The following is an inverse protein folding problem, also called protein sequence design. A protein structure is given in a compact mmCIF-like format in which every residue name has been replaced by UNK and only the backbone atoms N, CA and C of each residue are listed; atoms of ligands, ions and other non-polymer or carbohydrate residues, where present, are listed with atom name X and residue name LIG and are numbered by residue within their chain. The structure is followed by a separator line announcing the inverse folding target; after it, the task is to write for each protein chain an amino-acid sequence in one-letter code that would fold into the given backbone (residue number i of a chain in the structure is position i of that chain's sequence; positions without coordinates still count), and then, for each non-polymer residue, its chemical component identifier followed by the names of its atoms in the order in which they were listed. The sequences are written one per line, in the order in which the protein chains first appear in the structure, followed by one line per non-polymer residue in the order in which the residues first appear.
data_IF_252883811128
#
_entry.id   IF_252883811128
#
_cell.length_a   1.000
_cell.length_b   1.000
_cell.length_c   1.000
_cell.angle_alpha   90.00
_cell.angle_beta   90.00
_cell.angle_gamma   90.00
#
_symmetry.space_group_name_H-M   'P 1'
#
loop_
_entity.id
_entity.type
_entity.pdbx_description
1 polymer ?
#
# COMPACT_ATOMS: atom_id res chain seq x y z
N UNK A 1 22.19 9.54 -0.81
CA UNK A 1 20.99 8.70 -0.47
C UNK A 1 21.07 7.81 -1.73
N UNK A 2 21.11 6.54 -1.17
CA UNK A 2 20.93 5.42 -1.63
C UNK A 2 19.82 5.03 -1.85
N UNK A 3 19.18 5.38 -3.15
CA UNK A 3 17.57 4.91 -3.87
C UNK A 3 17.00 3.99 -3.54
N UNK A 4 17.76 2.53 -3.17
CA UNK A 4 17.14 2.03 -2.71
C UNK A 4 16.45 1.80 -1.10
N UNK A 5 17.16 2.79 -0.46
CA UNK A 5 16.84 2.70 1.04
C UNK A 5 14.77 3.32 0.81
N UNK A 6 14.84 4.52 0.05
CA UNK A 6 13.88 5.33 -0.43
C UNK A 6 12.82 4.34 -0.78
N UNK A 7 13.04 3.87 -2.04
CA UNK A 7 11.92 2.96 -2.34
C UNK A 7 11.84 1.96 -1.42
N UNK A 8 12.71 1.50 -0.76
CA UNK A 8 12.44 0.13 0.40
C UNK A 8 11.49 0.77 1.64
N UNK A 9 11.37 2.22 1.91
CA UNK A 9 10.44 2.79 2.79
C UNK A 9 9.53 2.81 2.32
N UNK A 10 9.02 3.50 1.21
CA UNK A 10 7.73 3.71 0.31
C UNK A 10 7.10 2.30 0.13
N UNK A 11 7.72 1.04 -0.21
CA UNK A 11 7.61 -0.26 0.03
C UNK A 11 7.14 -0.63 1.16
N UNK A 12 7.74 -0.45 2.30
CA UNK A 12 7.56 -0.54 3.72
C UNK A 12 6.23 0.02 3.85
N UNK A 13 5.81 1.28 4.22
CA UNK A 13 4.43 2.09 4.10
C UNK A 13 3.39 1.38 3.27
N UNK A 14 3.65 1.81 2.00
CA UNK A 14 2.55 1.34 1.25
C UNK A 14 2.37 -0.05 0.74
N UNK A 15 2.83 -1.11 0.96
CA UNK A 15 2.48 -2.64 1.21
C UNK A 15 1.59 -3.09 1.92
N UNK A 16 0.36 -4.04 1.38
CA UNK A 16 -0.55 -4.62 2.19
C UNK A 16 0.19 -5.54 3.20
N UNK A 17 -0.15 -5.10 3.77
CA UNK A 17 -0.51 -5.64 5.91
C UNK A 17 -1.04 -6.80 6.21
N UNK A 18 -0.55 -7.89 6.22
CA UNK A 18 -1.12 -8.86 6.78
C UNK A 18 -2.05 -9.43 8.11
N UNK A 19 -2.46 -7.70 8.62
CA UNK A 19 -3.33 -7.58 9.31
C UNK A 19 -4.83 -7.18 8.50
N UNK A 20 -4.61 -6.57 7.97
CA UNK A 20 -5.07 -6.03 6.90
C UNK A 20 -6.18 -7.20 5.82
N UNK A 21 -5.07 -8.18 5.51
CA UNK A 21 -5.31 -9.59 4.64
C UNK A 21 -6.16 -10.32 5.55
N UNK A 22 -5.60 -10.64 7.20
CA UNK A 22 -6.14 -11.41 7.59
C UNK A 22 -7.06 -11.17 8.23
N UNK A 23 -7.62 -9.85 8.94
CA UNK A 23 -9.21 -9.30 8.99
C UNK A 23 -9.94 -9.28 7.46
N UNK A 24 -9.75 -8.87 6.39
CA UNK A 24 -10.36 -9.33 5.81
C UNK A 24 -10.89 -11.06 5.29
N UNK A 25 -10.05 -11.58 5.27
CA UNK A 25 -9.77 -13.25 4.84
C UNK A 25 -10.72 -13.58 5.76
N UNK A 26 -10.70 -13.23 7.42
CA UNK A 26 -11.85 -13.98 7.98
C UNK A 26 -13.25 -13.64 7.75
N UNK A 27 -13.00 -12.37 8.11
CA UNK A 27 -14.63 -11.87 7.53
C UNK A 27 -14.91 -12.11 6.42
N UNK A 28 -14.64 -11.96 5.45
CA UNK A 28 -15.51 -12.77 4.10
C UNK A 28 -15.55 -14.32 3.92
N UNK A 29 -14.81 -14.98 4.82
CA UNK A 29 -14.69 -16.41 5.02
C UNK A 29 -15.60 -16.66 5.79
N UNK A 30 -16.11 -16.29 6.65
CA UNK A 30 -16.77 -16.66 7.84
C UNK A 30 -18.22 -16.13 7.19
N UNK A 31 -18.58 -15.15 6.39
CA UNK A 31 -19.87 -14.29 5.24
C UNK A 31 -20.25 -15.43 4.50
N UNK A 32 -19.24 -16.35 3.79
CA UNK A 32 -19.39 -17.32 3.43
C UNK A 32 -19.66 -18.78 3.46
N UNK A 33 -19.90 -18.53 5.17
CA UNK A 33 -20.34 -19.98 6.06
C UNK A 33 -18.93 -20.59 6.06
N UNK A 34 -17.63 -19.96 5.87
CA UNK A 34 -17.06 -20.76 6.24
C UNK A 34 -16.30 -20.84 7.40
N UNK A 35 -15.67 -22.07 8.14
CA UNK A 35 -15.14 -22.20 9.51
C UNK A 35 -13.75 -22.28 9.60
N UNK A 36 -13.52 -21.02 10.42
CA UNK A 36 -11.88 -20.56 10.17
C UNK A 36 -11.17 -20.18 11.75
N UNK A 37 -10.61 -21.11 12.37
CA UNK A 37 -10.41 -21.36 13.96
C UNK A 37 -8.65 -21.03 14.04
N UNK A 38 -8.52 -19.65 15.38
CA UNK A 38 -7.05 -20.09 15.51
C UNK A 38 -7.02 -21.28 16.39
N UNK A 39 -5.47 -21.43 16.28
CA UNK A 39 -4.40 -22.39 16.62
C UNK A 39 -4.70 -21.96 18.38
N UNK A 40 -4.59 -23.10 19.10
CA UNK A 40 -4.53 -22.97 20.14
C UNK A 40 -2.41 -22.36 20.41
N UNK A 41 -2.29 -21.51 21.34
CA UNK A 41 -0.83 -21.17 21.84
C UNK A 41 -0.30 -20.99 20.53
N UNK A 42 -0.29 -20.78 19.65
CA UNK A 42 0.45 -20.21 18.46
C UNK A 42 -0.50 -18.61 17.43
N UNK A 43 -0.32 -17.71 18.15
CA UNK A 43 -0.93 -16.54 17.40
C UNK A 43 -0.51 -16.26 16.27
N UNK A 44 -1.70 -15.69 15.36
CA UNK A 44 -1.31 -15.44 14.04
C UNK A 44 -1.43 -16.71 12.97
N UNK A 45 -1.60 -18.20 13.96
CA UNK A 45 -1.84 -19.02 12.79
C UNK A 45 -3.45 -19.86 13.03
N UNK A 46 -3.77 -20.49 12.04
CA UNK A 46 -4.94 -20.60 11.73
C UNK A 46 -5.53 -21.94 11.20
N UNK A 47 -6.38 -22.54 11.32
CA UNK A 47 -6.91 -23.69 11.04
C UNK A 47 -8.44 -23.60 10.14
N UNK A 48 -8.46 -24.45 8.74
CA UNK A 48 -9.68 -24.79 8.18
C UNK A 48 -9.89 -26.09 7.99
N UNK A 49 -10.77 -26.70 8.69
CA UNK A 49 -10.61 -28.04 8.62
C UNK A 49 -11.82 -28.71 7.14
N UNK A 50 -12.08 -27.39 6.83
CA UNK A 50 -13.51 -27.89 5.47
C UNK A 50 -13.26 -26.38 4.34
N UNK A 51 -12.91 -26.10 3.42
CA UNK A 51 -13.58 -25.73 2.42
C UNK A 51 -14.85 -25.39 1.88
N UNK A 52 -15.50 -24.12 2.30
CA UNK A 52 -17.13 -24.49 1.78
C UNK A 52 -16.81 -25.04 -0.10
N UNK A 53 -17.70 -26.02 -0.04
CA UNK A 53 -17.50 -26.27 -1.61
C UNK A 53 -17.68 -25.57 -2.77
N UNK A 54 -18.67 -24.08 -2.45
CA UNK A 54 -18.58 -22.78 -3.33
C UNK A 54 -17.31 -22.31 -4.03
N UNK A 55 -16.11 -22.11 -2.83
CA UNK A 55 -15.44 -21.73 -3.19
C UNK A 55 -14.32 -22.77 -3.97
N UNK A 56 -14.41 -23.37 -3.66
CA UNK A 56 -13.12 -24.63 -4.49
C UNK A 56 -14.20 -24.46 -6.14
N UNK A 57 -15.15 -24.12 -6.60
CA UNK A 57 -15.21 -23.44 -7.72
C UNK A 57 -14.85 -22.65 -8.26
N UNK A 58 -13.48 -22.70 -8.67
CA UNK A 58 -13.01 -21.04 -9.30
C UNK A 58 -13.14 -21.43 -10.79
N UNK A 59 -13.25 -20.07 -11.58
CA UNK A 59 -12.90 -20.13 -12.70
C UNK A 59 -11.98 -20.96 -13.69
N UNK A 60 -11.72 -21.62 -14.34
CA UNK A 60 -11.21 -22.43 -14.77
C UNK A 60 -9.59 -21.19 -15.21
N UNK A 61 -9.51 -19.68 -15.05
CA UNK A 61 -8.55 -18.87 -15.65
C UNK A 61 -7.83 -18.46 -14.10
N UNK A 62 -8.52 -18.71 -13.33
CA UNK A 62 -7.81 -18.55 -11.64
C UNK A 62 -7.20 -19.27 -11.35
N UNK A 63 -7.78 -21.09 -11.59
CA UNK A 63 -6.83 -21.87 -11.45
C UNK A 63 -5.72 -22.71 -12.43
N UNK A 64 -6.25 -22.16 -13.16
CA UNK A 64 -4.33 -22.21 -14.35
C UNK A 64 -3.53 -21.63 -13.74
N UNK A 65 -4.10 -20.27 -13.23
CA UNK A 65 -2.90 -19.03 -12.78
C UNK A 65 -2.34 -19.57 -11.44
N UNK A 66 -3.31 -19.43 -10.24
CA UNK A 66 -2.82 -20.12 -8.90
C UNK A 66 -2.66 -21.15 -8.38
N UNK A 67 -3.81 -22.09 -9.46
CA UNK A 67 -3.48 -23.58 -8.66
C UNK A 67 -5.32 -23.77 -8.17
N UNK A 68 -4.85 -25.32 -7.58
CA UNK A 68 -6.63 -25.55 -7.07
C UNK A 68 -6.26 -25.07 -5.33
N UNK A 69 -8.18 -24.92 -5.50
CA UNK A 69 -8.37 -24.63 -3.79
C UNK A 69 -8.05 -25.99 -2.98
N UNK A 70 -7.69 -25.89 -1.48
CA UNK A 70 -7.33 -27.57 -1.32
C UNK A 70 -8.78 -27.28 -0.18
N UNK A 71 -8.72 -28.93 0.14
CA UNK A 71 -10.06 -29.39 0.69
C UNK A 71 -9.85 -28.68 2.52
N UNK A 72 -9.00 -28.80 2.84
CA UNK A 72 -8.43 -28.45 4.87
C UNK A 72 -7.20 -27.58 4.15
N UNK A 73 -6.99 -26.51 5.28
CA UNK A 73 -5.51 -25.91 5.69
C UNK A 73 -5.55 -25.60 7.36
N UNK A 74 -4.49 -26.87 7.83
CA UNK A 74 -4.57 -27.14 8.56
C UNK A 74 -3.28 -26.45 9.81
N UNK A 75 -2.57 -25.70 8.65
CA UNK A 75 -2.10 -24.74 9.45
C UNK A 75 -1.60 -23.69 8.66
N UNK A 76 -2.38 -22.25 8.72
CA UNK A 76 -1.79 -21.35 7.45
C UNK A 76 -1.90 -20.13 8.47
N UNK A 77 -0.95 -19.03 8.03
CA UNK A 77 -0.09 -17.92 8.21
C UNK A 77 -0.68 -16.51 7.31
N UNK A 78 -1.20 -15.61 7.79
CA UNK A 78 -1.19 -14.66 7.05
C UNK A 78 0.36 -13.74 6.99
N UNK A 79 0.91 -14.07 7.97
CA UNK A 79 2.15 -13.89 7.92
C UNK A 79 3.35 -14.13 7.43
N UNK A 80 4.42 -13.41 6.29
CA UNK A 80 5.19 -14.37 5.59
C UNK A 80 6.41 -14.54 6.57
N UNK A 81 6.89 -13.81 7.67
CA UNK A 81 7.89 -13.72 8.65
C UNK A 81 7.49 -15.22 9.59
N UNK A 82 6.60 -15.24 9.73
CA UNK A 82 6.54 -16.37 10.44
C UNK A 82 6.76 -17.87 9.91
N UNK A 83 6.75 -17.99 8.76
CA UNK A 83 6.70 -19.04 7.90
C UNK A 83 8.02 -19.55 7.48
N UNK A 84 8.85 -18.81 7.85
CA UNK A 84 10.57 -18.61 7.98
C UNK A 84 10.96 -19.54 9.15
N UNK A 85 11.39 -20.34 8.84
CA UNK A 85 11.88 -21.74 9.97
C UNK A 85 10.43 -22.68 10.23
N UNK A 86 9.68 -22.59 9.58
CA UNK A 86 7.99 -23.62 10.02
C UNK A 86 7.82 -24.17 8.57
N UNK A 87 8.02 -25.51 8.63
CA UNK A 87 7.75 -26.38 7.15
C UNK A 87 6.44 -26.55 6.87
N UNK A 88 5.86 -26.61 8.08
CA UNK A 88 4.68 -27.11 7.99
C UNK A 88 3.18 -25.92 7.96
N UNK A 89 3.51 -24.83 8.19
CA UNK A 89 2.88 -23.82 8.00
C UNK A 89 2.69 -22.63 6.58
N UNK A 90 1.52 -23.12 6.12
CA UNK A 90 1.38 -22.68 4.88
C UNK A 90 1.06 -20.98 4.64
N UNK A 91 1.79 -20.21 4.05
CA UNK A 91 1.43 -18.84 3.98
C UNK A 91 0.20 -18.71 2.75
N UNK A 92 -0.45 -18.01 3.43
CA UNK A 92 -1.93 -17.52 2.38
C UNK A 92 -2.09 -15.93 3.01
N UNK A 93 -2.08 -15.46 1.13
CA UNK A 93 -2.27 -14.47 0.83
C UNK A 93 -2.31 -14.03 -0.69
N UNK A 94 -2.01 -12.73 -1.37
CA UNK A 94 -1.91 -12.50 -2.68
C UNK A 94 -1.43 -13.49 -3.49
N UNK A 95 -1.58 -14.19 -4.45
CA UNK A 95 -1.36 -15.19 -5.11
C UNK A 95 -1.13 -16.73 -4.74
N UNK A 96 -2.10 -16.93 -3.81
CA UNK A 96 -2.54 -18.11 -3.01
C UNK A 96 -3.98 -18.37 -3.22
N UNK A 97 -4.18 -19.83 -4.16
CA UNK A 97 -5.29 -19.98 -4.27
C UNK A 97 -6.74 -19.92 -3.82
N UNK A 98 -6.09 -20.16 -2.36
CA UNK A 98 -7.55 -19.82 -1.53
C UNK A 98 -7.95 -18.71 -1.29
N UNK A 99 -6.92 -17.58 -1.38
CA UNK A 99 -6.96 -16.25 -1.08
C UNK A 99 -7.61 -15.36 -2.12
N UNK A 100 -7.36 -15.91 -3.35
CA UNK A 100 -7.72 -14.99 -4.50
C UNK A 100 -9.24 -15.95 -5.10
N UNK A 101 -9.35 -16.89 -4.14
CA UNK A 101 -10.65 -17.58 -4.69
C UNK A 101 -11.83 -16.69 -3.44
N UNK A 102 -11.26 -16.76 -2.54
CA UNK A 102 -12.12 -15.64 -1.88
C UNK A 102 -12.33 -14.08 -2.25
N UNK A 103 -11.43 -13.00 -2.43
CA UNK A 103 -11.21 -11.89 -3.51
C UNK A 103 -12.35 -12.45 -4.59
N UNK A 104 -12.21 -13.32 -5.44
CA UNK A 104 -12.65 -13.23 -6.30
C UNK A 104 -14.39 -13.40 -5.79
N UNK A 105 -14.46 -14.22 -4.93
CA UNK A 105 -16.18 -14.45 -4.72
C UNK A 105 -16.64 -13.20 -4.12
N UNK A 106 -15.52 -12.40 -3.07
CA UNK A 106 -16.00 -10.94 -3.04
C UNK A 106 -16.36 -10.25 -3.58
N UNK A 107 -15.63 -10.24 -4.65
CA UNK A 107 -15.64 -8.80 -6.14
C UNK A 107 -16.94 -9.52 -6.94
N UNK A 108 -17.32 -10.82 -7.04
CA UNK A 108 -18.79 -11.39 -7.82
C UNK A 108 -19.76 -10.61 -6.92
N UNK A 109 -19.85 -11.43 -5.80
CA UNK A 109 -21.07 -11.20 -4.93
C UNK A 109 -21.05 -9.99 -4.41
N UNK A 110 -20.46 -9.11 -3.98
CA UNK A 110 -20.49 -8.02 -3.86
C UNK A 110 -20.10 -6.96 -4.59
N UNK A 111 -19.41 -6.74 -5.05
CA UNK A 111 -18.20 -5.54 -6.30
C UNK A 111 -19.51 -4.28 -6.29
N UNK A 112 -20.39 -4.95 -7.09
CA UNK A 112 -21.58 -4.13 -7.37
C UNK A 112 -22.47 -3.02 -6.59
N UNK A 113 -22.57 -3.63 -5.14
CA UNK A 113 -22.22 -2.92 -3.93
C UNK A 113 -21.83 -1.63 -3.72
N UNK A 114 -20.15 -1.58 -4.19
CA UNK A 114 -19.70 -0.59 -3.70
C UNK A 114 -19.44 0.68 -5.12
N UNK A 115 -20.64 0.85 -6.08
CA UNK A 115 -20.90 1.56 -7.09
C UNK A 115 -22.59 2.80 -5.86
N UNK A 116 -23.37 0.95 -5.46
CA UNK A 116 -24.29 1.62 -4.94
C UNK A 116 -24.13 2.44 -4.27
N UNK A 117 -22.77 2.55 -2.84
CA UNK A 117 -22.81 3.09 -1.87
C UNK A 117 -23.32 2.61 -0.61
N UNK A 118 -22.49 2.86 0.46
CA UNK A 118 -22.84 2.55 1.91
C UNK A 118 -23.31 4.17 2.63
N UNK A 119 -23.88 3.92 3.94
CA UNK A 119 -23.85 4.76 5.11
C UNK A 119 -22.70 4.33 6.51
N UNK A 120 -22.17 4.57 6.77
CA UNK A 120 -20.75 5.02 8.11
C UNK A 120 -21.46 5.72 8.87
N UNK A 121 -20.39 5.29 9.89
CA UNK A 121 -20.32 5.99 11.43
C UNK A 121 -19.32 6.55 11.45
N UNK A 122 -18.91 7.27 11.77
CA UNK A 122 -17.05 8.20 12.32
C UNK A 122 -17.53 8.83 13.95
N UNK A 123 -16.61 7.87 14.50
CA UNK A 123 -16.83 8.31 16.25
C UNK A 123 -16.03 10.12 15.96
N UNK A 124 -15.18 10.55 15.35
CA UNK A 124 -14.58 12.14 15.14
C UNK A 124 -15.36 12.84 14.20
N UNK A 125 -15.94 12.16 13.47
CA UNK A 125 -16.94 13.12 11.85
C UNK A 125 -17.97 14.00 12.78
N UNK A 126 -18.06 15.66 12.96
CA UNK A 126 -18.82 16.64 13.43
C UNK A 126 -19.80 16.57 11.83
N UNK A 127 -19.42 16.53 10.88
CA UNK A 127 -19.86 16.90 9.78
C UNK A 127 -20.42 15.54 8.88
N UNK A 128 -21.06 15.41 7.91
CA UNK A 128 -21.26 14.46 6.85
C UNK A 128 -20.61 14.63 5.74
N UNK A 129 -19.65 13.38 5.56
CA UNK A 129 -18.55 13.61 4.74
C UNK A 129 -18.85 12.28 3.18
N UNK A 130 -18.81 13.00 1.83
CA UNK A 130 -18.62 11.64 1.34
C UNK A 130 -17.42 11.15 1.01
N UNK A 131 -17.05 9.75 0.87
CA UNK A 131 -16.11 9.53 0.62
C UNK A 131 -16.10 8.38 -0.72
N UNK A 132 -15.36 8.87 -1.79
CA UNK A 132 -14.90 7.99 -3.08
C UNK A 132 -13.65 7.18 -3.59
N UNK A 133 -13.83 6.24 -3.52
CA UNK A 133 -12.59 5.64 -3.75
C UNK A 133 -12.23 5.67 -5.39
N UNK A 134 -11.38 6.26 -5.90
CA UNK A 134 -11.15 6.60 -6.99
C UNK A 134 -9.39 5.45 -7.47
N UNK A 135 -9.52 4.88 -8.81
CA UNK A 135 -8.46 4.31 -9.41
C UNK A 135 -8.06 5.15 -10.31
N UNK A 136 -6.95 5.53 -10.52
CA UNK A 136 -5.98 6.50 -11.68
C UNK A 136 -4.92 5.30 -12.09
N UNK A 137 -5.20 5.67 -13.27
CA UNK A 137 -3.92 4.57 -13.59
C UNK A 137 -2.97 5.20 -15.07
N UNK A 138 -1.87 5.04 -15.50
CA UNK A 138 -0.86 5.54 -16.13
C UNK A 138 -0.42 4.73 -17.30
N UNK A 139 -0.43 4.63 -18.88
CA UNK A 139 -0.09 3.70 -19.17
C UNK A 139 1.22 4.55 -20.46
N UNK A 140 1.65 3.58 -21.15
CA UNK A 140 2.59 3.78 -21.94
C UNK A 140 2.03 4.03 -23.36
N UNK A 141 3.15 4.34 -24.26
CA UNK A 141 2.86 4.33 -25.51
C UNK A 141 2.58 3.16 -26.83
N UNK A 142 2.60 1.90 -25.44
CA UNK A 142 2.25 0.89 -26.13
C UNK A 142 0.63 0.23 -25.86
N UNK A 143 0.40 1.36 -25.04
CA UNK A 143 -1.17 0.96 -24.13
C UNK A 143 -1.02 -0.06 -23.01
N UNK A 144 0.18 0.46 -22.48
CA UNK A 144 0.37 -1.11 -21.48
C UNK A 144 0.46 0.08 -20.19
N UNK A 145 -0.05 -0.65 -19.33
CA UNK A 145 -0.90 0.25 -18.06
C UNK A 145 0.95 -0.14 -16.86
N UNK A 146 1.16 1.25 -16.86
CA UNK A 146 2.85 1.02 -15.67
C UNK A 146 2.56 1.32 -14.45
N UNK A 147 1.29 1.83 -13.94
CA UNK A 147 0.95 2.34 -12.75
C UNK A 147 -0.36 2.27 -12.65
N UNK A 148 -0.67 1.87 -11.99
CA UNK A 148 -2.78 1.65 -10.94
C UNK A 148 -2.49 1.86 -9.56
N UNK A 149 -3.00 3.14 -8.65
CA UNK A 149 -3.40 3.03 -7.63
C UNK A 149 -5.11 3.36 -7.23
N UNK A 150 -5.27 3.21 -5.91
CA UNK A 150 -6.07 3.63 -5.46
C UNK A 150 -5.98 4.71 -4.43
N UNK A 151 -7.23 5.44 -4.43
CA UNK A 151 -7.09 6.91 -4.01
C UNK A 151 -8.39 6.78 -3.15
N UNK A 152 -8.72 7.47 -1.82
CA UNK A 152 -9.64 7.74 -1.11
C UNK A 152 -10.02 9.19 -1.37
N UNK A 153 -11.29 10.03 -1.50
CA UNK A 153 -11.30 11.08 -1.55
C UNK A 153 -12.69 11.30 -0.91
N UNK A 154 -12.35 12.68 0.09
CA UNK A 154 -13.35 12.85 1.32
C UNK A 154 -13.58 14.62 0.77
N UNK A 155 -15.06 14.71 0.82
CA UNK A 155 -15.82 16.09 0.00
C UNK A 155 -16.86 16.23 1.31
N UNK A 156 -16.39 17.39 1.90
CA UNK A 156 -16.90 17.86 3.15
C UNK A 156 -17.53 19.00 3.08
N UNK A 157 -19.00 19.32 3.20
CA UNK A 157 -19.28 20.50 1.84
C UNK A 157 -19.12 20.71 1.16
N UNK A 158 -18.28 21.19 0.89
CA UNK A 158 -17.39 22.15 -0.63
C UNK A 158 -16.01 21.57 -0.44
N UNK A 159 -15.47 20.93 0.37
CA UNK A 159 -14.01 21.21 0.54
C UNK A 159 -14.20 19.64 -0.31
N UNK A 160 -12.90 19.09 -0.60
CA UNK A 160 -12.49 17.91 -1.22
C UNK A 160 -10.90 17.80 -0.41
N UNK A 161 -10.61 16.84 -0.25
CA UNK A 161 -9.52 16.22 0.32
C UNK A 161 -9.03 14.90 0.13
N UNK A 162 -7.70 14.65 -0.66
CA UNK A 162 -7.35 13.09 -0.90
C UNK A 162 -6.83 12.55 0.81
N UNK A 163 -7.01 11.18 0.58
CA UNK A 163 -6.60 10.33 1.49
C UNK A 163 -6.57 8.69 1.04
N UNK A 164 -5.78 8.15 2.04
CA UNK A 164 -5.17 6.77 1.73
C UNK A 164 -6.93 5.73 2.10
N UNK A 165 -6.88 4.69 1.08
CA UNK A 165 -8.17 3.72 1.15
C UNK A 165 -8.56 2.81 2.33
N UNK A 166 -7.43 3.67 3.38
CA UNK A 166 -7.11 2.34 4.52
C UNK A 166 -8.12 3.46 6.00
N UNK A 167 -8.56 4.49 5.48
CA UNK A 167 -9.45 5.39 6.28
C UNK A 167 -10.67 5.03 6.23
N UNK A 168 -11.22 3.97 5.65
CA UNK A 168 -12.59 2.97 5.33
C UNK A 168 -12.58 1.75 7.08
N UNK A 169 -11.58 1.27 6.90
CA UNK A 169 -10.99 0.37 8.62
C UNK A 169 -11.32 1.18 9.56
N UNK A 170 -11.55 2.38 9.78
CA UNK A 170 -11.79 3.24 10.81
C UNK A 170 -13.39 3.66 11.00
N UNK A 171 -13.68 2.99 10.07
CA UNK A 171 -15.69 3.26 10.07
C UNK A 171 -16.40 2.20 10.55
N UNK A 172 -17.31 2.63 11.08
CA UNK A 172 -18.42 1.23 11.73
C UNK A 172 -19.75 1.46 11.32
N UNK A 173 -20.28 0.36 10.15
CA UNK A 173 -21.49 0.16 9.42
C UNK A 173 -22.72 0.38 11.07
N UNK A 174 -23.94 1.09 10.17
CA UNK A 174 -24.83 1.11 11.13
C UNK A 174 -25.26 0.13 11.35
N UNK A 175 -26.12 -0.49 12.71
CA UNK A 175 -26.97 -1.67 13.05
C UNK A 175 -28.15 -1.85 12.21
N UNK A 176 -28.48 -0.72 11.77
CA UNK A 176 -30.00 -1.01 10.78
C UNK A 176 -30.26 0.16 9.76
N UNK A 177 -30.95 0.23 9.25
CA UNK A 177 -31.25 1.49 8.04
C UNK A 177 -30.86 3.06 8.65
N UNK A 178 -30.66 3.43 7.63
CA UNK A 178 -29.89 4.95 8.33
C UNK A 178 -30.56 6.01 7.46
N UNK A 179 -31.01 7.17 7.44
CA UNK A 179 -31.43 7.79 6.51
C UNK A 179 -30.13 9.06 6.13
N UNK A 180 -29.59 8.00 4.58
CA UNK A 180 -28.73 9.92 4.18
C UNK A 180 -29.20 11.24 4.44
N UNK A 181 -29.01 12.14 4.73
CA UNK A 181 -29.56 13.53 4.53
C UNK A 181 -29.20 13.86 2.80
N UNK A 182 -30.64 14.16 2.12
CA UNK A 182 -30.52 15.22 0.45
C UNK A 182 -29.47 15.33 0.41
N UNK A 183 -28.79 16.57 0.83
CA UNK A 183 -27.70 17.37 0.20
C UNK A 183 -26.42 16.64 0.02
N UNK A 184 -26.22 16.06 0.86
CA UNK A 184 -25.22 14.49 1.02
C UNK A 184 -25.18 13.38 -0.08
N UNK A 185 -26.30 12.97 -0.05
CA UNK A 185 -26.94 12.28 -1.07
C UNK A 185 -26.60 12.72 -2.54
N UNK A 186 -27.24 13.91 -3.08
CA UNK A 186 -26.96 14.71 -4.06
C UNK A 186 -25.16 14.75 -4.19
N UNK A 187 -24.48 14.90 -3.33
CA UNK A 187 -23.30 15.19 -3.24
C UNK A 187 -22.37 13.87 -3.62
N UNK A 188 -23.28 12.55 -3.09
CA UNK A 188 -22.28 11.34 -3.15
C UNK A 188 -22.71 10.57 -4.95
N UNK A 189 -23.87 11.54 -5.55
CA UNK A 189 -23.87 10.93 -6.61
C UNK A 189 -24.14 11.75 -8.03
N UNK A 190 -22.88 12.78 -7.49
CA UNK A 190 -21.91 14.22 -8.38
C UNK A 190 -20.90 13.53 -8.88
N UNK A 191 -21.28 12.27 -9.83
CA UNK A 191 -19.59 11.80 -10.03
C UNK A 191 -18.41 12.73 -11.13
N UNK A 192 -19.64 13.59 -11.88
CA UNK A 192 -18.53 14.45 -12.77
C UNK A 192 -17.62 15.22 -11.85
N UNK A 193 -18.23 16.01 -11.36
CA UNK A 193 -17.18 16.49 -10.23
C UNK A 193 -16.18 16.33 -9.22
N UNK A 194 -16.20 15.06 -9.31
CA UNK A 194 -15.29 14.37 -8.31
C UNK A 194 -13.89 13.99 -9.55
N UNK A 195 -14.65 12.93 -10.52
CA UNK A 195 -14.04 13.43 -11.66
C UNK A 195 -13.13 14.31 -12.15
N UNK A 196 -13.87 15.83 -12.26
CA UNK A 196 -13.09 17.04 -12.37
C UNK A 196 -12.02 17.27 -11.45
N UNK A 197 -12.44 17.61 -10.40
CA UNK A 197 -11.21 17.99 -9.64
C UNK A 197 -10.37 16.85 -9.14
N UNK A 198 -10.44 15.15 -9.57
CA UNK A 198 -9.35 14.29 -9.56
C UNK A 198 -8.44 14.87 -10.24
N UNK A 199 -9.24 15.18 -12.05
CA UNK A 199 -8.33 15.11 -12.82
C UNK A 199 -6.85 16.57 -12.62
N UNK A 200 -7.99 17.30 -11.76
CA UNK A 200 -6.99 18.98 -11.10
C UNK A 200 -5.92 18.47 -10.17
N UNK A 201 -6.19 17.53 -9.02
CA UNK A 201 -5.42 17.65 -7.67
C UNK A 201 -4.78 16.14 -7.50
N UNK A 202 -5.21 14.80 -8.03
CA UNK A 202 -5.10 13.91 -7.99
C UNK A 202 -4.32 13.13 -9.12
N UNK A 203 -4.22 13.12 -10.27
CA UNK A 203 -4.05 12.60 -11.55
C UNK A 203 -2.82 13.17 -11.49
N UNK A 204 -2.48 14.52 -11.62
CA UNK A 204 -1.24 15.32 -12.22
C UNK A 204 -0.08 14.61 -10.98
N UNK A 205 -0.52 14.76 -9.60
CA UNK A 205 0.62 14.39 -8.74
C UNK A 205 1.09 12.90 -9.09
N UNK A 206 0.30 11.80 -9.34
CA UNK A 206 0.51 10.56 -9.49
C UNK A 206 1.15 10.34 -10.71
N UNK A 207 0.69 10.82 -11.80
CA UNK A 207 1.16 10.80 -13.06
C UNK A 207 3.06 11.52 -13.12
N UNK A 208 3.25 12.13 -12.48
CA UNK A 208 4.66 13.17 -11.88
C UNK A 208 5.45 11.94 -11.32
N UNK A 209 4.63 10.98 -10.34
CA UNK A 209 5.35 10.18 -9.40
C UNK A 209 5.74 8.45 -11.04
N UNK A 210 4.84 8.47 -11.53
CA UNK A 210 5.57 7.63 -12.38
C UNK A 210 5.99 7.95 -13.65
N UNK A 211 6.22 9.02 -13.87
CA UNK A 211 7.22 9.39 -14.94
C UNK A 211 8.40 9.45 -14.36
N UNK A 212 8.84 10.51 -13.17
CA UNK A 212 9.90 10.49 -12.31
C UNK A 212 10.60 8.66 -12.46
N UNK A 213 9.62 7.88 -11.94
CA UNK A 213 9.91 6.27 -11.86
C UNK A 213 10.24 5.34 -12.84
N UNK A 214 9.36 5.95 -14.08
CA UNK A 214 9.84 5.25 -15.38
C UNK A 214 10.97 5.36 -16.52
N UNK A 215 11.17 6.98 -16.30
CA UNK A 215 12.41 7.80 -16.56
C UNK A 215 13.21 7.14 -15.75
N UNK A 216 13.52 6.63 -14.56
CA UNK A 216 14.75 6.41 -14.72
C UNK A 216 15.28 4.99 -14.46
N UNK A 217 13.94 4.38 -14.55
CA UNK A 217 14.06 2.42 -14.73
C UNK A 217 14.45 2.71 -16.71
N UNK A 218 13.72 3.07 -17.25
CA UNK A 218 14.21 3.40 -18.60
C UNK A 218 15.38 3.27 -19.05
N UNK A 219 16.62 4.72 -18.42
CA UNK A 219 17.46 5.10 -18.34
C UNK A 219 18.20 3.78 -17.52
N UNK A 220 18.05 3.13 -17.08
CA UNK A 220 18.99 2.32 -16.47
C UNK A 220 18.32 0.77 -17.59
N UNK A 221 17.82 0.60 -18.24
CA UNK A 221 17.60 -0.45 -19.07
C UNK A 221 18.07 -0.14 -20.42
N UNK A 222 17.96 1.57 -20.60
CA UNK A 222 18.36 1.38 -22.41
C UNK A 222 20.18 1.68 -21.89
N UNK A 223 20.84 1.85 -20.58
CA UNK A 223 22.59 1.66 -20.82
C UNK A 223 22.86 0.20 -20.88
N UNK A 224 21.71 -0.72 -19.82
CA UNK A 224 22.07 -2.25 -20.07
C UNK A 224 22.01 -3.19 -21.32
N UNK A 225 21.09 -2.41 -21.91
CA UNK A 225 20.81 -2.58 -23.27
C UNK A 225 22.29 -1.84 -24.55
N UNK A 226 22.17 -0.75 -24.39
CA UNK A 226 23.42 -0.71 -24.94
C UNK A 226 24.91 -1.27 -24.82
N UNK A 227 25.29 -1.34 -23.89
CA UNK A 227 26.49 -1.90 -23.31
C UNK A 227 26.65 -3.41 -23.44
N UNK A 228 25.53 -4.23 -23.46
CA UNK A 228 25.80 -5.64 -23.75
C UNK A 228 25.71 -5.71 -25.07
N UNK A 229 24.67 -5.22 -26.07
CA UNK A 229 24.60 -5.77 -27.51
C UNK A 229 25.85 -4.70 -28.51
N UNK A 230 26.41 -3.90 -27.92
CA UNK A 230 27.33 -3.25 -28.47
C UNK A 230 28.51 -3.87 -28.11
N UNK A 231 28.69 -4.24 -27.22
CA UNK A 231 29.46 -5.45 -26.39
C UNK A 231 29.89 -7.14 -27.61
N UNK A 232 29.07 -7.06 -27.76
CA UNK A 232 28.68 -8.37 -28.65
C UNK A 232 28.59 -8.24 -30.00
N UNK A 233 28.07 -7.03 -30.58
CA UNK A 233 28.33 -6.64 -31.77
C UNK A 233 30.04 -6.57 -32.37
N UNK A 234 30.50 -5.74 -31.26
CA UNK A 234 32.28 -5.56 -31.23
C UNK A 234 32.87 -6.56 -31.17
N UNK A 235 32.47 -7.95 -30.51
CA UNK A 235 33.27 -9.26 -30.71
C UNK A 235 33.12 -9.88 -32.13
N UNK A 236 31.58 -9.76 -32.52
CA UNK A 236 31.49 -10.01 -33.88
C UNK A 236 32.29 -9.66 -34.77
N UNK A 237 32.48 -7.94 -34.87
CA UNK A 237 33.23 -7.19 -35.28
C UNK A 237 34.83 -7.84 -35.78
N UNK A 238 35.22 -8.16 -34.34
CA UNK A 238 36.40 -8.78 -34.00
C UNK A 238 37.23 -9.75 -34.51
N UNK A 239 35.74 -10.89 -34.48
CA UNK A 239 35.93 -12.10 -35.02
C UNK A 239 36.01 -12.00 -36.91
N UNK A 240 35.27 -11.15 -37.63
CA UNK A 240 34.87 -11.32 -38.86
C UNK A 240 36.61 -9.91 -39.38
N UNK A 241 36.99 -8.82 -39.06
CA UNK A 241 38.15 -8.84 -39.31
C UNK A 241 39.35 -10.35 -38.79
N UNK A 242 39.19 -11.32 -38.13
CA UNK A 242 40.06 -12.02 -38.00
C UNK A 242 40.47 -13.15 -39.37
N UNK A 243 38.55 -13.08 -39.34
CA UNK A 243 38.18 -13.97 -40.81
C UNK A 243 38.83 -13.56 -42.06
N UNK A 244 38.94 -11.76 -42.31
CA UNK A 244 39.51 -11.23 -43.44
C UNK A 244 41.04 -11.39 -43.12
N UNK A 245 41.24 -11.27 -42.38
CA UNK A 245 43.05 -11.84 -42.16
C UNK A 245 43.20 -12.86 -42.88
N UNK A 246 42.82 -13.80 -42.03
CA UNK A 246 42.95 -15.33 -42.73
C UNK A 246 42.65 -15.55 -44.51
N UNK A 247 41.83 -14.88 -44.30
CA UNK A 247 41.22 -14.64 -46.25
C UNK A 247 42.52 -14.20 -46.93
N UNK A 248 43.07 -13.04 -46.85
CA UNK A 248 44.64 -12.10 -47.33
C UNK A 248 45.70 -13.49 -47.25
N UNK A 249 45.87 -14.02 -45.72
CA UNK A 249 46.96 -15.13 -45.59
C UNK A 249 46.70 -15.88 -46.96
N UNK A 250 45.75 -16.72 -47.13
CA UNK A 250 45.53 -17.98 -47.64
C UNK A 250 45.64 -16.96 -49.31
N UNK A 251 46.85 -17.23 -49.97
CA UNK A 251 46.76 -16.70 -51.30
C UNK A 251 46.46 -17.86 -52.69
N UNK A 252 46.16 -19.23 -52.31
CA UNK A 252 45.60 -20.01 -53.38
C UNK A 252 44.17 -19.82 -53.29
N UNK A 253 43.37 -19.50 -54.31
CA UNK A 253 42.06 -19.53 -54.48
C UNK A 253 41.62 -20.77 -54.56
N UNK A 254 41.65 -21.76 -54.69
CA UNK A 254 41.38 -23.38 -54.53
C UNK A 254 41.71 -24.20 -53.79
N UNK A 255 42.29 -23.76 -52.61
CA UNK A 255 42.10 -23.82 -50.69
C UNK A 255 40.95 -24.47 -50.70
N UNK A 256 40.72 -25.28 -50.13
CA UNK A 256 39.76 -26.23 -49.47
C UNK A 256 39.03 -25.58 -48.17
N UNK A 257 40.12 -24.50 -47.30
CA UNK A 257 39.72 -24.24 -45.87
C UNK A 257 39.98 -22.37 -46.40
N UNK A 258 39.71 -21.97 -47.56
CA UNK A 258 39.13 -20.77 -47.91
C UNK A 258 37.42 -21.20 -47.76
N UNK A 259 36.80 -22.01 -48.22
CA UNK A 259 36.03 -21.78 -48.48
C UNK A 259 34.99 -21.98 -47.15
N UNK A 260 35.79 -23.03 -45.94
CA UNK A 260 35.14 -22.80 -44.83
C UNK A 260 35.02 -21.07 -43.94
N UNK A 261 36.19 -20.72 -44.29
CA UNK A 261 36.78 -19.16 -43.32
C UNK A 261 35.27 -18.66 -44.24
N UNK A 262 35.27 -18.50 -45.48
CA UNK A 262 34.28 -17.71 -46.19
C UNK A 262 32.69 -17.63 -45.25
N UNK A 263 32.06 -18.99 -45.48
CA UNK A 263 31.46 -19.39 -44.72
C UNK A 263 31.18 -19.32 -43.18
N UNK A 264 32.13 -19.49 -42.48
CA UNK A 264 32.41 -18.53 -41.12
C UNK A 264 32.23 -17.09 -41.25
N UNK A 265 32.75 -16.30 -42.32
CA UNK A 265 32.66 -14.77 -41.91
C UNK A 265 31.14 -14.83 -42.37
N UNK A 266 30.61 -15.10 -43.22
CA UNK A 266 29.23 -14.92 -43.43
C UNK A 266 28.26 -14.91 -42.77
N UNK A 267 28.43 -16.13 -41.72
CA UNK A 267 27.80 -16.61 -40.41
C UNK A 267 28.12 -15.61 -39.36
N UNK A 268 29.16 -14.92 -39.13
CA UNK A 268 29.36 -14.23 -38.30
C UNK A 268 28.87 -12.81 -38.37
N UNK A 269 28.67 -12.59 -39.84
CA UNK A 269 28.14 -10.76 -40.62
C UNK A 269 26.49 -11.52 -40.27
N UNK A 270 25.85 -12.32 -40.72
CA UNK A 270 24.26 -12.62 -40.50
C UNK A 270 24.42 -12.20 -38.81
N UNK A 271 24.99 -12.68 -37.93
CA UNK A 271 24.73 -12.80 -36.23
C UNK A 271 25.21 -11.22 -36.41
N UNK A 272 26.19 -10.37 -36.81
CA UNK A 272 26.47 -8.62 -36.36
C UNK A 272 25.10 -8.08 -36.35
N UNK A 273 24.76 -8.17 -38.00
CA UNK A 273 23.41 -7.52 -38.48
C UNK A 273 22.19 -8.05 -37.81
N UNK A 274 22.06 -9.29 -37.15
CA UNK A 274 21.07 -9.55 -36.43
C UNK A 274 20.83 -9.22 -34.88
N UNK A 275 22.39 -8.80 -33.85
CA UNK A 275 22.40 -7.97 -33.24
C UNK A 275 22.50 -6.73 -32.82
N UNK A 276 22.53 -6.18 -34.61
CA UNK A 276 22.60 -4.38 -34.69
C UNK A 276 21.03 -4.19 -34.70
N UNK A 277 20.27 -5.10 -35.34
CA UNK A 277 18.94 -5.01 -35.70
C UNK A 277 17.64 -4.88 -34.46
N UNK A 278 18.27 -5.91 -34.10
CA UNK A 278 18.00 -6.37 -32.10
C UNK A 278 18.22 -5.12 -31.51
N UNK A 279 19.49 -4.21 -31.06
CA UNK A 279 19.69 -3.20 -30.33
C UNK A 279 18.61 -2.13 -31.20
N UNK A 280 18.50 -2.23 -32.12
CA UNK A 280 17.92 -1.15 -33.13
C UNK A 280 16.27 -0.96 -32.32
N UNK A 281 15.41 -2.16 -32.51
CA UNK A 281 14.44 -2.69 -31.90
C UNK A 281 14.22 -2.78 -30.58
N UNK A 282 14.50 -3.13 -30.14
CA UNK A 282 14.77 -2.49 -28.64
C UNK A 282 15.12 -1.12 -28.01
N UNK A 283 15.66 -0.34 -28.11
CA UNK A 283 16.07 0.96 -28.69
C UNK A 283 14.42 1.74 -28.84
N UNK A 284 13.75 1.48 -29.96
CA UNK A 284 12.63 1.91 -30.21
C UNK A 284 11.70 1.32 -29.11
N UNK A 285 11.52 0.28 -28.67
CA UNK A 285 10.08 -0.16 -27.58
C UNK A 285 10.48 0.46 -26.59
N UNK A 286 12.02 0.82 -25.93
CA UNK A 286 12.04 1.45 -24.84
C UNK A 286 12.00 3.10 -25.40
N UNK A 287 11.72 3.94 -26.27
CA UNK A 287 11.68 4.93 -26.49
C UNK A 287 9.91 5.20 -26.86
N UNK A 288 9.03 3.87 -27.28
CA UNK A 288 7.56 3.61 -26.91
C UNK A 288 7.34 3.49 -25.43
N UNK A 289 7.73 3.10 -24.43
CA UNK A 289 7.95 3.09 -23.48
C UNK A 289 8.28 4.06 -21.81
N UNK A 290 8.64 5.22 -23.15
CA UNK A 290 8.99 6.63 -22.36
C UNK A 290 7.37 7.50 -22.49
N UNK A 291 6.79 7.15 -23.62
CA UNK A 291 5.34 7.96 -24.06
C UNK A 291 4.52 7.69 -22.58
N UNK A 292 4.15 8.47 -21.75
CA UNK A 292 2.98 8.04 -20.97
C UNK A 292 1.72 8.98 -21.08
N UNK A 293 0.89 8.28 -20.77
CA UNK A 293 -0.65 8.86 -20.71
C UNK A 293 -1.17 8.61 -19.76
N UNK A 294 -1.49 9.39 -18.83
CA UNK A 294 -3.37 9.15 -18.00
C UNK A 294 -4.61 8.71 -18.03
N UNK A 295 -5.08 7.85 -18.08
CA UNK A 295 -5.87 7.55 -17.51
C UNK A 295 -6.83 7.45 -17.12
N UNK A 296 -8.21 8.37 -17.64
CA UNK A 296 -9.38 8.95 -17.02
C UNK A 296 -9.50 8.21 -15.34
N UNK A 297 -9.61 8.63 -14.26
CA UNK A 297 -10.06 8.22 -12.81
C UNK A 297 -11.16 7.69 -13.12
N UNK A 298 -11.44 6.25 -12.77
CA UNK A 298 -12.23 5.39 -12.50
C UNK A 298 -12.84 5.29 -10.93
N UNK A 299 -14.11 5.61 -10.83
CA UNK A 299 -14.92 5.86 -9.59
C UNK A 299 -15.29 3.88 -9.10
N UNK A 300 -14.53 3.00 -8.28
CA UNK A 300 -14.47 2.10 -7.89
C UNK A 300 -15.96 1.93 -6.56
N UNK A 301 -15.87 3.00 -5.84
CA UNK A 301 -17.31 3.16 -5.00
C UNK A 301 -17.63 4.58 -4.33
N UNK A 302 -18.19 4.62 -3.44
CA UNK A 302 -18.96 5.81 -3.04
C UNK A 302 -19.54 5.30 -1.35
N UNK A 303 -19.25 6.33 -0.46
CA UNK A 303 -19.82 5.96 0.85
C UNK A 303 -19.91 7.27 1.58
N UNK A 304 -21.05 7.38 2.50
CA UNK A 304 -21.27 8.18 2.87
C UNK A 304 -21.27 8.32 4.37
N UNK A 305 -20.19 9.08 5.88
CA UNK A 305 -19.70 9.15 6.40
C UNK A 305 -20.56 9.86 6.99
N UNK A 306 -20.99 9.49 7.98
CA UNK A 306 -22.34 10.50 9.33
C UNK A 306 -21.20 10.22 11.14
N UNK A 307 -21.62 11.61 11.30
CA UNK A 307 -21.60 11.82 12.89
C UNK A 307 -21.62 10.41 13.56
N UNK A 308 -21.18 9.72 14.71
CA UNK A 308 -21.84 8.98 15.45
C UNK A 308 -22.79 9.48 16.42
N UNK A 309 -23.94 9.06 17.13
CA UNK A 309 -24.57 9.45 17.67
C UNK A 309 -23.95 9.65 19.15
N UNK A 310 -24.06 10.59 19.59
CA UNK A 310 -23.83 11.44 20.72
C UNK A 310 -23.50 10.33 21.96
N UNK A 311 -24.69 10.03 22.74
CA UNK A 311 -24.65 8.36 23.17
C UNK A 311 -23.36 7.90 23.24
N UNK A 312 -23.74 7.40 22.11
CA UNK A 312 -22.59 6.42 21.82
C UNK A 312 -21.25 7.03 22.39
N UNK A 313 -20.79 8.06 21.61
CA UNK A 313 -19.28 8.42 21.39
C UNK A 313 -19.85 8.70 23.35
N UNK A 314 -20.08 9.77 23.98
CA UNK A 314 -19.85 10.19 25.43
C UNK A 314 -19.58 8.88 26.19
N UNK A 315 -20.53 7.29 25.68
CA UNK A 315 -19.89 6.24 26.67
C UNK A 315 -18.79 5.40 26.92
N UNK A 316 -17.88 6.38 25.66
CA UNK A 316 -16.40 5.58 25.93
C UNK A 316 -15.65 6.72 26.83
N UNK A 317 -14.61 6.51 27.83
CA UNK A 317 -13.81 6.99 27.98
C UNK A 317 -13.25 7.61 27.01
N UNK A 318 -12.10 8.83 27.40
CA UNK A 318 -11.52 9.06 26.25
C UNK A 318 -11.25 9.80 24.70
N UNK A 319 -12.88 9.15 24.41
CA UNK A 319 -13.27 10.34 22.90
C UNK A 319 -13.73 11.62 22.96
N UNK A 320 -13.13 12.45 24.43
CA UNK A 320 -13.23 14.06 24.29
C UNK A 320 -12.43 14.69 22.86
N UNK A 321 -13.07 14.83 21.91
CA UNK A 321 -12.22 15.81 21.32
C UNK A 321 -12.46 17.35 21.63
N UNK A 322 -11.36 18.52 21.59
CA UNK A 322 -11.45 19.00 22.31
C UNK A 322 -9.66 20.08 21.19
N UNK A 323 -10.38 20.81 20.20
CA UNK A 323 -9.68 21.33 19.48
C UNK A 323 -8.52 21.66 20.22
N UNK A 324 -8.25 23.02 21.20
CA UNK A 324 -7.32 23.46 21.27
C UNK A 324 -6.47 22.26 22.57
N UNK A 325 -6.91 21.37 22.64
CA UNK A 325 -6.06 19.98 23.79
C UNK A 325 -5.40 19.35 22.73
N UNK A 326 -5.73 18.87 21.08
CA UNK A 326 -5.16 18.32 20.15
C UNK A 326 -4.20 19.34 19.71
N UNK A 327 -4.55 20.74 19.16
CA UNK A 327 -3.51 21.89 18.60
C UNK A 327 -2.27 22.03 19.88
N UNK A 328 -2.33 21.45 20.65
CA UNK A 328 -1.22 21.84 21.88
C UNK A 328 -0.76 20.55 21.79
N UNK A 329 -1.31 19.89 21.77
CA UNK A 329 -0.25 18.44 21.89
C UNK A 329 0.33 18.15 20.40
N UNK A 330 -0.11 18.25 19.44
CA UNK A 330 0.67 18.61 18.18
C UNK A 330 1.80 19.38 17.99
N UNK A 331 1.55 20.87 18.53
CA UNK A 331 2.31 21.70 19.26
C UNK A 331 3.77 21.27 19.52
N UNK A 332 3.35 21.34 20.71
CA UNK A 332 4.24 20.09 21.70
C UNK A 332 5.30 18.91 21.31
N UNK A 333 4.66 18.39 20.37
CA UNK A 333 5.43 17.06 19.80
C UNK A 333 6.11 17.45 18.48
N UNK A 334 5.37 18.72 17.94
CA UNK A 334 6.28 18.90 16.57
C UNK A 334 7.50 19.75 17.25
N UNK A 335 7.52 20.84 18.43
CA UNK A 335 8.80 21.64 19.23
C UNK A 335 9.36 20.24 19.76
N UNK A 336 9.07 19.16 20.26
CA UNK A 336 10.05 18.21 21.19
C UNK A 336 11.61 17.77 19.75
N UNK A 337 10.37 17.27 18.36
CA UNK A 337 11.11 16.56 17.77
C UNK A 337 12.54 17.77 16.85
N UNK A 338 11.92 18.75 16.55
CA UNK A 338 12.82 20.27 16.76
C UNK A 338 13.66 19.82 17.25
N UNK A 339 13.48 20.09 18.33
CA UNK A 339 14.46 20.47 19.88
C UNK A 339 15.32 18.75 19.92
N UNK A 340 15.01 17.90 19.39
CA UNK A 340 16.09 16.71 19.41
C UNK A 340 16.62 16.66 17.91
N UNK A 341 16.87 17.66 16.97
CA UNK A 341 16.80 17.53 15.96
C UNK A 341 16.62 17.23 15.14
N UNK A 342 15.50 16.81 14.68
CA UNK A 342 14.65 16.12 13.79
C UNK A 342 13.93 16.68 13.05
N UNK A 343 13.24 16.40 11.39
CA UNK A 343 12.21 17.85 11.03
C UNK A 343 11.33 17.16 10.82
N UNK A 344 10.04 17.34 11.95
CA UNK A 344 8.87 16.81 12.39
C UNK A 344 8.35 17.51 10.81
N UNK A 345 6.80 16.24 9.85
CA UNK A 345 5.92 17.20 9.10
C UNK A 345 4.95 16.11 9.60
N UNK A 346 3.64 17.20 9.34
CA UNK A 346 2.67 16.21 9.85
C UNK A 346 1.80 15.98 8.44
N UNK A 347 1.37 14.59 8.31
CA UNK A 347 0.38 14.08 7.34
C UNK A 347 -0.57 13.51 8.12
N UNK A 348 -1.18 13.86 9.17
CA UNK A 348 -2.31 13.52 9.26
C UNK A 348 -4.01 13.51 8.40
N UNK A 349 -4.08 14.48 7.71
CA UNK A 349 -4.79 14.75 6.86
C UNK A 349 -4.80 13.73 5.48
N UNK A 350 -3.90 12.86 5.59
CA UNK A 350 -3.77 11.93 4.41
C UNK A 350 -4.15 10.65 4.95
N UNK A 351 -4.20 10.46 6.41
CA UNK A 351 -5.16 9.16 6.97
C UNK A 351 -3.93 8.07 6.83
N UNK A 352 -2.62 8.11 6.97
CA UNK A 352 -1.82 7.89 6.87
C UNK A 352 -1.86 6.47 7.96
N UNK A 353 -2.51 6.68 9.33
CA UNK A 353 -2.14 5.98 10.75
C UNK A 353 -1.22 6.47 11.79
N UNK A 354 -0.94 7.58 11.31
CA UNK A 354 0.06 8.15 12.46
C UNK A 354 -0.34 9.82 11.71
N UNK A 355 0.26 10.51 12.76
CA UNK A 355 -0.34 12.29 12.44
C UNK A 355 1.18 12.65 12.56
N UNK A 356 2.42 11.92 12.88
CA UNK A 356 3.82 13.15 12.37
C UNK A 356 4.59 12.07 11.57
N UNK A 357 5.40 12.39 10.66
CA UNK A 357 6.35 11.79 10.06
C UNK A 357 7.91 12.40 10.80
N UNK A 358 8.63 12.19 11.48
CA UNK A 358 9.89 12.90 11.70
C UNK A 358 11.24 12.27 11.14
N UNK A 359 11.54 13.46 10.58
CA UNK A 359 12.89 12.86 9.78
C UNK A 359 14.17 13.38 10.41
N UNK A 360 15.37 12.60 10.20
CA UNK A 360 16.89 12.46 10.88
C UNK A 360 17.74 12.04 9.55
N UNK A 361 18.11 13.39 9.18
CA UNK A 361 18.78 13.60 7.44
C UNK A 361 18.07 13.14 6.26
N UNK A 362 16.48 13.41 6.60
CA UNK A 362 16.21 13.22 5.47
C UNK A 362 15.38 11.31 5.04
N UNK A 363 16.16 10.87 6.34
CA UNK A 363 15.38 9.24 6.77
C UNK A 363 14.03 9.35 7.48
N UNK A 364 12.94 8.60 7.25
CA UNK A 364 12.53 8.64 8.46
C UNK A 364 12.80 7.82 9.21
N UNK A 365 13.04 8.48 10.85
CA UNK A 365 12.90 8.44 11.89
C UNK A 365 12.21 7.86 12.94
N UNK A 366 10.84 8.46 12.75
CA UNK A 366 9.81 8.00 13.59
C UNK A 366 8.13 8.20 12.76
N UNK A 367 7.48 7.56 12.83
CA UNK A 367 6.30 7.79 12.43
C UNK A 367 5.64 7.57 13.78
N UNK A 368 4.79 8.99 14.16
CA UNK A 368 4.35 9.36 15.71
C UNK A 368 2.79 9.66 15.38
N UNK A 369 2.21 8.79 16.29
CA UNK A 369 0.69 9.09 16.83
C UNK A 369 0.67 9.70 17.48
N UNK A 370 -0.33 11.28 17.84
CA UNK A 370 -0.45 12.40 18.69
C UNK A 370 -1.87 12.38 19.43
N UNK A 371 -1.75 12.10 20.65
CA UNK A 371 -2.96 11.51 21.38
C UNK A 371 -2.80 12.84 22.53
N UNK A 372 -3.84 13.63 22.53
CA UNK A 372 -4.00 15.05 23.51
C UNK A 372 -5.09 14.60 24.66
N UNK A 373 -4.93 14.86 26.01
CA UNK A 373 -5.76 15.61 27.33
C UNK A 373 -5.73 16.45 27.96
N UNK A 374 -6.85 17.22 28.28
CA UNK A 374 -6.95 18.44 29.03
C UNK A 374 -6.82 18.22 30.52
N UNK A 375 -6.51 16.44 30.98
CA UNK A 375 -6.52 15.72 32.33
C UNK A 375 -5.63 14.89 31.81
N UNK A 376 -5.15 14.02 33.06
CA UNK A 376 -5.10 12.39 33.20
C UNK A 376 -6.20 11.54 32.54
N UNK A 377 -5.55 10.69 31.76
CA UNK A 377 -6.92 9.36 31.57
C UNK A 377 -6.52 8.37 30.07
N UNK A 378 -7.15 7.54 29.89
CA UNK A 378 -6.93 6.46 28.96
C UNK A 378 -6.97 7.17 27.57
N UNK A 379 -6.71 6.77 26.29
CA UNK A 379 -6.12 7.17 24.92
C UNK A 379 -7.46 6.05 23.84
N UNK A 380 -7.59 6.64 23.12
CA UNK A 380 -8.30 5.99 22.18
C UNK A 380 -7.01 5.32 20.81
N UNK A 381 -7.13 4.47 20.02
CA UNK A 381 -6.40 4.66 18.83
C UNK A 381 -7.47 4.32 17.83
N UNK A 382 -7.47 4.50 16.32
CA UNK A 382 -7.92 3.65 15.23
C UNK A 382 -7.81 2.57 15.05
N UNK A 383 -8.34 1.41 14.73
CA UNK A 383 -7.71 0.70 13.74
C UNK A 383 -6.84 0.71 12.75
N UNK A 384 -6.76 1.83 11.89
CA UNK A 384 -5.65 1.84 11.47
C UNK A 384 -4.38 2.27 11.80
N UNK A 385 -4.24 3.40 12.73
CA UNK A 385 -3.75 3.42 13.81
C UNK A 385 -2.90 2.44 14.59
N UNK A 386 -3.62 1.70 15.19
CA UNK A 386 -3.15 0.41 15.90
C UNK A 386 -2.37 -0.70 15.06
N UNK A 387 -3.35 -1.14 13.58
CA UNK A 387 -2.25 -1.57 13.07
C UNK A 387 -1.32 -1.81 12.10
N UNK A 388 -0.82 0.08 12.22
CA UNK A 388 -0.07 1.13 11.68
C UNK A 388 1.63 0.37 13.04
N UNK A 389 0.76 0.77 14.23
CA UNK A 389 2.02 0.83 15.49
C UNK A 389 2.32 -1.08 15.19
N UNK A 390 1.65 -2.06 14.87
CA UNK A 390 2.31 -3.20 14.73
C UNK A 390 2.94 -3.48 14.09
N UNK A 391 2.53 -2.96 13.05
CA UNK A 391 4.00 -2.74 11.57
C UNK A 391 4.98 -2.31 11.64
N UNK A 392 5.05 -1.30 12.09
CA UNK A 392 6.07 -0.76 11.76
C UNK A 392 7.13 -0.66 13.49
N UNK A 393 6.17 -1.35 14.43
CA UNK A 393 6.70 -1.67 15.59
C UNK A 393 8.00 -0.26 16.37
N UNK A 394 9.42 -0.85 16.13
CA UNK A 394 10.15 0.27 16.81
C UNK A 394 10.38 1.49 16.26
N UNK A 395 10.17 1.85 14.86
CA UNK A 395 9.93 2.77 14.18
C UNK A 395 8.78 4.04 14.17
N UNK A 396 8.14 2.99 14.61
CA UNK A 396 6.29 3.81 15.42
C UNK A 396 6.39 4.08 17.27
N UNK A 397 5.77 5.11 17.26
CA UNK A 397 5.50 6.14 18.47
C UNK A 397 3.82 6.42 18.69
N UNK A 398 3.64 6.49 20.22
CA UNK A 398 2.70 6.72 20.68
C UNK A 398 2.89 8.03 21.30
N UNK A 399 2.94 9.24 21.14
CA UNK A 399 2.68 10.74 21.74
C UNK A 399 1.94 10.82 22.78
N UNK A 400 2.01 11.21 24.01
CA UNK A 400 0.57 11.44 24.71
C UNK A 400 0.87 12.52 25.45
N UNK A 401 -0.25 13.81 25.36
CA UNK A 401 0.11 15.26 25.88
C UNK A 401 -0.99 15.14 26.74
N UNK A 402 -0.70 14.93 28.46
CA UNK A 402 -1.32 14.94 28.90
C UNK A 402 -1.64 16.51 29.72
N UNK A 403 -2.61 17.35 30.13
CA UNK A 403 -2.46 18.41 30.79
C UNK A 403 -2.46 19.75 30.11
N UNK A 404 -2.88 19.46 28.71
CA UNK A 404 -2.91 20.56 27.53
C UNK A 404 -3.31 21.80 28.08
N UNK A 405 -4.49 22.02 28.78
CA UNK A 405 -5.04 23.23 29.29
C UNK A 405 -4.04 24.08 30.35
N UNK A 406 -3.04 23.35 31.38
CA UNK A 406 -2.50 23.64 31.87
C UNK A 406 -0.75 23.91 32.55
N UNK A 407 -0.21 22.34 32.41
CA UNK A 407 0.71 22.29 32.52
C UNK A 407 1.32 21.20 31.10
N UNK A 408 1.20 21.28 29.67
CA UNK A 408 1.45 20.13 28.80
C UNK A 408 2.79 18.97 29.33
N UNK A 409 2.21 17.94 29.30
CA UNK A 409 3.34 17.03 29.48
C UNK A 409 3.57 16.10 28.45
N UNK A 410 4.54 15.88 28.03
CA UNK A 410 5.03 14.68 27.17
C UNK A 410 4.82 13.43 27.43
N UNK A 411 5.04 12.41 27.01
CA UNK A 411 4.76 11.07 27.35
C UNK A 411 4.96 10.10 25.84
N UNK A 412 6.32 9.38 26.29
CA UNK A 412 6.75 8.98 24.77
C UNK A 412 6.85 7.14 25.02
N UNK A 413 5.99 6.45 23.73
CA UNK A 413 5.97 5.38 24.09
C UNK A 413 6.18 5.06 22.53
N UNK A 414 7.84 4.43 22.51
CA UNK A 414 8.73 3.65 21.25
C UNK A 414 7.62 1.99 21.14
N UNK A 415 7.35 1.82 19.94
CA UNK A 415 6.71 0.28 19.78
C UNK A 415 5.72 -0.10 21.05
N UNK A 416 4.61 1.02 20.51
CA UNK A 416 3.04 0.76 21.25
C UNK A 416 2.92 -0.98 21.76
N UNK A 417 2.78 -1.39 20.01
CA UNK A 417 2.16 -3.05 20.01
C UNK A 417 2.78 -3.87 20.78
N UNK A 418 3.89 -3.66 21.10
CA UNK A 418 4.64 -4.51 21.76
C UNK A 418 4.47 -4.12 23.53
N UNK A 419 3.93 -3.07 23.91
CA UNK A 419 3.89 -2.63 25.20
C UNK A 419 2.55 -2.39 26.08
N UNK A 420 1.78 -2.13 24.82
CA UNK A 420 0.20 -1.66 25.66
C UNK A 420 -0.52 -2.97 25.12
N UNK A 421 -1.82 -3.00 26.17
CA UNK A 421 -2.82 -4.00 26.12
C UNK A 421 -4.31 -3.49 25.94
N UNK A 422 -4.60 -3.07 24.48
CA UNK A 422 -5.50 -2.25 24.23
C UNK A 422 -7.13 -2.44 24.32
N UNK A 423 -8.13 -2.65 24.62
CA UNK A 423 -8.89 -2.89 24.40
C UNK A 423 -9.88 -2.77 23.31
N UNK A 424 -10.46 -3.71 22.65
CA UNK A 424 -11.34 -2.80 21.24
C UNK A 424 -12.39 -2.83 22.22
N UNK A 425 -13.07 -1.57 21.55
CA UNK A 425 -14.41 -0.73 21.57
C UNK A 425 -15.39 -1.07 20.34
N UNK A 426 -16.15 -2.03 20.20
CA UNK A 426 -16.97 -2.74 19.16
C UNK A 426 -17.74 -1.26 18.91
N UNK A 427 -18.56 -0.64 20.15
CA UNK A 427 -19.67 0.49 19.82
C UNK A 427 -19.39 1.82 18.75
N UNK A 428 -17.77 1.76 18.89
CA UNK A 428 -17.23 3.26 17.73
C UNK A 428 -15.96 2.58 17.18
N UNK A 429 -15.71 1.49 17.07
CA UNK A 429 -14.45 0.96 16.17
C UNK A 429 -13.09 1.57 17.13
N UNK A 430 -12.54 1.27 18.17
CA UNK A 430 -11.46 2.01 18.62
C UNK A 430 -10.46 1.02 19.03
N UNK A 431 -9.57 0.99 19.87
CA UNK A 431 -8.38 -0.15 20.52
C UNK A 431 -8.32 1.30 21.71
N UNK A 432 -8.90 1.18 23.00
CA UNK A 432 -8.58 2.10 24.24
C UNK A 432 -7.22 1.02 25.02
N UNK A 433 -6.40 2.40 25.31
CA UNK A 433 -5.48 2.31 26.29
C UNK A 433 -6.21 2.63 27.29
N UNK A 434 -5.95 1.75 28.77
CA UNK A 434 -6.58 2.74 29.78
C UNK A 434 -5.10 3.31 30.16
N UNK A 435 -5.25 4.45 31.27
CA UNK A 435 -4.00 5.08 31.49
C UNK A 435 -2.97 4.82 32.29
N UNK A 436 -3.42 3.48 33.45
CA UNK A 436 -2.53 2.96 34.15
C UNK A 436 -1.31 1.93 33.08
N UNK A 437 -1.85 1.62 31.73
CA UNK A 437 -1.11 0.87 30.89
C UNK A 437 -0.49 1.93 30.29
N UNK A 438 -0.30 2.78 29.88
CA UNK A 438 0.09 3.66 28.86
C UNK A 438 1.50 4.77 30.20
N UNK A 439 1.15 4.60 31.31
CA UNK A 439 1.43 5.36 32.33
C UNK A 439 3.02 4.31 32.59
N UNK A 440 2.94 3.20 32.59
CA UNK A 440 3.94 1.82 33.02
C UNK A 440 4.87 1.53 31.67
N UNK A 441 4.26 1.95 30.28
CA UNK A 441 4.80 2.01 28.95
C UNK A 441 5.67 2.83 28.77
N UNK A 442 5.49 4.24 29.34
CA UNK A 442 6.00 5.71 29.01
C UNK A 442 7.17 6.16 29.39
N UNK A 443 7.85 7.06 28.77
CA UNK A 443 9.22 7.65 29.32
C UNK A 443 8.73 9.22 28.80
N UNK A 444 9.20 9.73 30.37
CA UNK A 444 9.05 11.59 29.91
C UNK A 444 10.17 11.56 29.02
N UNK A 445 10.08 12.76 28.59
CA UNK A 445 11.29 13.80 27.92
C UNK A 445 12.39 13.81 28.90
N UNK A 446 14.04 14.18 28.98
CA UNK A 446 14.41 14.61 29.71
C UNK A 446 14.28 16.18 29.66
N UNK A 447 14.31 16.94 30.57
CA UNK A 447 14.05 18.40 30.93
C UNK A 447 15.04 19.34 30.36
#
# INVERSE_FOLDING_TARGET
MSKLCADVQQSRENRLMPEYIEKFFLEAYRSFGGTITPVKDRKGVWSINRVPPDLRKLPDSLERKYGKIGNTYPLMTFDKEMVVGYSDLEFVGPGHPLFEGVVERVLRDYGSSLRQGAVFYNAEAIEPTVLWLLKCGVEDGRGQIVGERLFAIHRTGDSYRKSQPYALLDLKPPEGEVACPQPVREAATDEDRIIEWSLDEVTPGYFGEIENRRRNELGIKEKYVRKSLQFLIGESIKKITRFDQQLRDVRDETDPRRLNIVGNRAKEDARRNELSQRLKDRLAEIGQEQHLSEKPPEILGVAVILPAPQEVVRSVEGMENDPEVERIAVELTMQHEQDQGRKPVSVEEENCGWDVTSLLDGQVARYIEVKGRAGEGGVALTPNEWIKAQRFGKDYWLYIVVNCKTNPQLHLIQDPASKLSPKEEVSVVRYMVGMNDWQSASTQPDA
#
